data_IF_179760130984
#
_entry.id   IF_179760130984
#
_cell.length_a   1.000
_cell.length_b   1.000
_cell.length_c   1.000
_cell.angle_alpha   90.00
_cell.angle_beta   90.00
_cell.angle_gamma   90.00
#
_symmetry.space_group_name_H-M   'P 1'
#
loop_
_entity.id
_entity.type
_entity.pdbx_description
1 polymer ?
#
# COMPACT_ATOMS: atom_id res chain seq x y z
N UNK A 1 -45.44 -15.21 58.61
CA UNK A 1 -44.75 -16.39 57.87
C UNK A 1 -42.78 -15.81 57.89
N UNK A 2 -42.04 -15.94 58.66
CA UNK A 2 -40.51 -15.56 58.08
C UNK A 2 -39.95 -16.47 57.31
N UNK A 3 -40.05 -16.04 56.15
CA UNK A 3 -39.05 -16.79 54.87
C UNK A 3 -37.50 -16.69 54.75
N UNK A 4 -37.40 -16.74 56.32
CA UNK A 4 -35.56 -16.37 56.50
C UNK A 4 -35.06 -17.59 56.72
N UNK A 5 -35.40 -18.58 55.80
CA UNK A 5 -34.62 -19.70 55.75
C UNK A 5 -33.77 -19.62 55.13
N UNK A 6 -32.49 -19.35 56.01
CA UNK A 6 -30.96 -19.54 55.29
C UNK A 6 -30.91 -20.86 54.30
N UNK A 7 -30.36 -20.57 53.04
CA UNK A 7 -29.64 -20.85 51.98
C UNK A 7 -28.74 -21.74 52.56
N UNK A 8 -28.76 -22.98 52.22
CA UNK A 8 -27.44 -23.64 52.47
C UNK A 8 -25.97 -23.46 51.72
N UNK A 9 -24.79 -23.88 52.63
CA UNK A 9 -23.58 -23.38 51.89
C UNK A 9 -23.80 -23.77 50.62
N UNK A 10 -23.90 -25.48 50.69
CA UNK A 10 -23.69 -26.22 49.32
C UNK A 10 -24.99 -25.61 48.20
N UNK A 11 -25.50 -24.40 48.14
CA UNK A 11 -26.56 -23.93 47.31
C UNK A 11 -25.52 -22.82 46.46
N UNK A 12 -24.35 -22.08 47.25
CA UNK A 12 -23.28 -21.05 47.14
C UNK A 12 -22.46 -21.85 46.46
N UNK A 13 -21.51 -23.51 46.06
CA UNK A 13 -21.37 -23.95 45.47
C UNK A 13 -21.49 -24.14 44.49
N UNK A 14 -22.99 -24.75 44.51
CA UNK A 14 -23.62 -25.50 43.23
C UNK A 14 -23.69 -24.30 42.20
N UNK A 15 -24.18 -23.28 42.65
CA UNK A 15 -24.25 -21.64 42.02
C UNK A 15 -23.34 -21.03 41.49
N UNK A 16 -21.59 -21.30 41.68
CA UNK A 16 -20.75 -20.77 41.75
C UNK A 16 -19.99 -21.77 40.46
N UNK A 17 -19.99 -22.72 40.84
CA UNK A 17 -19.61 -23.75 39.71
C UNK A 17 -20.36 -23.94 37.90
N UNK A 18 -21.98 -23.66 38.29
CA UNK A 18 -22.61 -22.95 37.04
C UNK A 18 -22.53 -21.81 36.36
N UNK A 19 -22.25 -20.83 37.37
CA UNK A 19 -21.59 -19.59 36.73
C UNK A 19 -20.38 -19.61 35.80
N UNK A 20 -18.85 -20.42 36.49
CA UNK A 20 -18.35 -20.52 36.11
C UNK A 20 -18.50 -21.56 34.57
N UNK A 21 -19.06 -22.57 34.65
CA UNK A 21 -19.26 -22.95 33.52
C UNK A 21 -19.63 -22.65 32.69
N UNK A 22 -21.06 -21.57 32.83
CA UNK A 22 -21.48 -21.02 31.73
C UNK A 22 -20.61 -19.79 31.08
N UNK A 23 -20.01 -18.71 32.28
CA UNK A 23 -18.64 -18.15 31.31
C UNK A 23 -17.73 -18.71 30.61
N UNK A 24 -17.75 -20.04 30.96
CA UNK A 24 -16.65 -20.83 30.11
C UNK A 24 -16.93 -21.03 28.87
N UNK A 25 -18.29 -21.14 28.61
CA UNK A 25 -18.49 -21.75 27.34
C UNK A 25 -19.19 -20.82 26.38
N UNK A 26 -20.18 -19.72 27.24
CA UNK A 26 -20.89 -19.02 26.31
C UNK A 26 -19.80 -17.30 25.80
N UNK A 27 -18.86 -17.11 26.52
CA UNK A 27 -17.77 -16.37 26.69
C UNK A 27 -17.17 -16.82 25.25
N UNK A 28 -16.41 -18.09 25.41
CA UNK A 28 -15.98 -17.83 23.82
C UNK A 28 -16.76 -18.54 22.56
N UNK A 29 -17.73 -18.77 22.89
CA UNK A 29 -19.11 -19.23 21.87
C UNK A 29 -19.30 -17.82 20.94
N UNK A 30 -19.74 -17.00 22.36
CA UNK A 30 -20.11 -15.45 21.84
C UNK A 30 -19.38 -15.09 21.12
N UNK A 31 -18.16 -14.56 21.39
CA UNK A 31 -16.68 -14.12 21.00
C UNK A 31 -16.47 -15.03 19.37
N UNK A 32 -17.00 -16.18 19.18
CA UNK A 32 -16.40 -17.38 18.27
C UNK A 32 -17.83 -16.55 16.96
N UNK A 33 -18.95 -16.65 17.58
CA UNK A 33 -19.84 -16.15 17.04
C UNK A 33 -19.95 -14.49 16.51
N UNK A 34 -19.33 -13.69 17.41
CA UNK A 34 -18.73 -12.31 16.64
C UNK A 34 -17.76 -11.86 16.15
N UNK A 35 -16.86 -12.95 15.45
CA UNK A 35 -15.98 -13.42 15.24
C UNK A 35 -16.74 -13.85 13.62
N UNK A 36 -17.06 -14.85 13.88
CA UNK A 36 -17.94 -15.10 12.62
C UNK A 36 -18.71 -14.24 11.46
N UNK A 37 -19.56 -13.59 12.84
CA UNK A 37 -19.99 -12.76 12.09
C UNK A 37 -19.42 -11.27 11.29
N UNK A 38 -18.38 -11.02 11.71
CA UNK A 38 -17.20 -10.19 11.35
C UNK A 38 -16.70 -10.47 10.30
N UNK A 39 -16.40 -11.89 10.20
CA UNK A 39 -15.61 -12.26 9.19
C UNK A 39 -16.47 -12.34 7.92
N UNK A 40 -17.64 -12.80 7.94
CA UNK A 40 -18.59 -13.00 6.52
C UNK A 40 -19.26 -11.51 6.49
N UNK A 41 -19.15 -10.57 7.32
CA UNK A 41 -19.40 -9.17 7.04
C UNK A 41 -18.27 -8.78 5.73
N UNK A 42 -16.62 -9.01 6.25
CA UNK A 42 -15.72 -8.46 5.30
C UNK A 42 -15.98 -9.56 4.62
N UNK A 43 -16.23 -10.91 4.40
CA UNK A 43 -16.83 -11.57 2.84
C UNK A 43 -17.75 -11.45 1.96
N UNK A 44 -18.63 -10.64 2.38
CA UNK A 44 -19.80 -10.53 1.94
C UNK A 44 -19.33 -9.07 0.64
N UNK A 45 -18.15 -8.90 0.66
CA UNK A 45 -17.90 -7.31 -0.20
C UNK A 45 -18.24 -5.87 0.17
N UNK A 46 -19.06 -5.87 1.32
CA UNK A 46 -19.37 -4.72 1.97
C UNK A 46 -18.36 -3.55 2.24
N UNK A 47 -17.40 -4.23 2.14
CA UNK A 47 -15.65 -3.30 2.67
C UNK A 47 -15.06 -3.67 1.78
N UNK A 48 -14.87 -4.19 0.88
CA UNK A 48 -13.74 -4.47 -0.50
C UNK A 48 -14.36 -3.46 -1.30
N UNK A 49 -14.29 -2.12 -0.51
CA UNK A 49 -14.31 -1.10 -1.35
C UNK A 49 -12.74 -0.38 -2.06
N UNK A 50 -12.79 -0.02 -3.19
CA UNK A 50 -11.52 0.15 -3.66
C UNK A 50 -11.22 1.79 -2.98
N UNK A 51 -12.43 2.98 -2.77
CA UNK A 51 -11.84 4.00 -2.12
C UNK A 51 -10.90 3.50 -0.81
N UNK A 52 -11.88 2.57 0.01
CA UNK A 52 -10.91 2.22 1.47
C UNK A 52 -9.46 1.63 1.16
N UNK A 53 -9.09 0.61 0.21
CA UNK A 53 -8.16 0.80 -0.28
C UNK A 53 -7.18 2.20 -0.86
N UNK A 54 -7.51 3.31 -1.84
CA UNK A 54 -6.85 3.99 -2.10
C UNK A 54 -6.47 4.73 -0.68
N UNK A 55 -7.37 4.85 0.65
CA UNK A 55 -6.85 5.86 1.76
C UNK A 55 -5.86 5.02 2.40
N UNK A 56 -5.80 3.32 2.43
CA UNK A 56 -4.85 2.86 2.71
C UNK A 56 -3.09 3.13 2.17
N UNK A 57 -3.54 3.13 1.01
CA UNK A 57 -2.10 3.52 0.17
C UNK A 57 -1.74 4.88 -0.14
N UNK A 58 -3.06 5.57 0.42
CA UNK A 58 -2.90 7.07 0.32
C UNK A 58 -1.74 7.24 1.92
N UNK A 59 -2.04 6.84 3.09
CA UNK A 59 -1.79 6.80 4.50
C UNK A 59 -0.79 6.17 4.58
N UNK A 60 1.00 6.73 4.84
CA UNK A 60 1.72 6.21 4.94
C UNK A 60 2.07 5.16 6.14
N UNK A 61 1.34 5.10 7.16
CA UNK A 61 1.01 4.13 8.17
C UNK A 61 0.64 2.85 8.08
N UNK A 62 -0.36 3.06 7.05
CA UNK A 62 -1.15 1.96 6.78
C UNK A 62 -0.80 1.07 5.64
N UNK A 63 0.02 2.03 4.73
CA UNK A 63 0.74 1.50 3.34
C UNK A 63 2.03 0.48 4.21
N UNK A 64 2.85 1.33 5.15
CA UNK A 64 3.91 0.38 6.14
C UNK A 64 3.13 -1.08 6.73
N UNK A 65 2.17 -1.19 7.25
CA UNK A 65 1.71 -2.21 7.69
C UNK A 65 1.10 -3.45 6.32
N UNK A 66 0.22 -2.62 5.45
CA UNK A 66 0.80 -3.84 4.47
C UNK A 66 1.63 -4.34 3.44
N UNK A 67 2.02 -3.12 3.51
CA UNK A 67 3.92 -3.93 3.13
C UNK A 67 4.43 -4.98 4.28
N UNK A 68 4.12 -4.95 5.15
CA UNK A 68 4.64 -5.82 6.69
C UNK A 68 3.85 -7.37 5.95
N UNK A 69 2.83 -6.92 6.12
CA UNK A 69 1.48 -8.25 6.03
C UNK A 69 1.84 -8.84 4.40
N UNK A 70 2.25 -8.23 3.52
CA UNK A 70 2.94 -8.50 2.21
C UNK A 70 3.85 -9.52 2.03
N UNK A 71 4.79 -8.72 3.22
CA UNK A 71 5.92 -9.97 3.42
C UNK A 71 5.77 -11.44 3.79
N UNK A 72 4.91 -10.94 5.01
CA UNK A 72 3.85 -12.69 5.92
C UNK A 72 3.01 -13.15 4.69
N UNK A 73 2.20 -12.54 3.76
CA UNK A 73 1.57 -13.46 2.28
C UNK A 73 2.61 -13.94 1.48
N UNK A 74 3.86 -13.64 1.20
CA UNK A 74 5.00 -13.87 0.35
C UNK A 74 4.55 -13.03 -1.00
N UNK A 75 4.23 -11.73 -0.89
CA UNK A 75 3.10 -10.86 -2.16
C UNK A 75 4.28 -9.24 -2.41
N UNK A 76 5.68 -9.76 -1.49
CA UNK A 76 6.07 -8.44 -1.19
C UNK A 76 6.78 -7.84 -2.83
N UNK A 77 6.57 -9.07 -3.84
CA UNK A 77 6.69 -7.36 -5.57
C UNK A 77 5.84 -7.09 -5.47
N UNK A 78 4.50 -7.54 -5.02
CA UNK A 78 3.36 -6.22 -5.25
C UNK A 78 3.52 -4.91 -4.77
N UNK A 79 4.10 -4.86 -3.46
CA UNK A 79 4.16 -3.48 -2.82
C UNK A 79 5.39 -2.99 -2.91
N UNK A 80 6.48 -3.64 -2.77
CA UNK A 80 7.85 -3.21 -3.77
C UNK A 80 7.65 -2.39 -5.26
N UNK A 81 7.27 -3.10 -6.31
CA UNK A 81 6.86 -2.51 -7.52
C UNK A 81 6.10 -1.17 -7.23
N UNK A 82 4.93 -1.11 -6.35
CA UNK A 82 4.73 0.15 -6.02
C UNK A 82 5.05 1.13 -5.44
N UNK A 83 6.35 0.80 -4.95
CA UNK A 83 7.56 1.69 -4.37
C UNK A 83 8.27 2.27 -4.93
N UNK A 84 8.68 1.32 -5.75
CA UNK A 84 9.40 1.87 -6.83
C UNK A 84 9.00 2.29 -8.50
N UNK A 85 7.76 2.38 -8.49
CA UNK A 85 7.19 3.49 -9.63
C UNK A 85 6.95 4.82 -9.67
N UNK A 86 6.92 5.17 -8.08
CA UNK A 86 6.64 6.12 -6.91
C UNK A 86 8.33 6.86 -7.31
N UNK A 87 9.27 5.48 -6.91
CA UNK A 87 10.97 6.52 -7.03
C UNK A 87 10.71 7.08 -8.78
N UNK A 88 10.48 6.02 -9.47
CA UNK A 88 10.40 6.46 -11.26
C UNK A 88 9.87 8.07 -11.39
N UNK A 89 8.40 7.77 -10.94
CA UNK A 89 7.56 9.03 -10.90
C UNK A 89 8.58 10.62 -10.07
N UNK A 90 8.90 10.55 -9.22
CA UNK A 90 9.61 11.34 -8.58
C UNK A 90 11.37 12.30 -9.30
N UNK A 91 11.72 10.23 -9.97
CA UNK A 91 12.56 10.71 -10.71
C UNK A 91 12.57 11.55 -12.00
N UNK A 92 11.42 11.03 -12.94
CA UNK A 92 10.97 11.91 -13.62
C UNK A 92 10.49 13.50 -13.39
N UNK A 93 9.54 13.33 -12.29
CA UNK A 93 9.58 14.90 -11.97
C UNK A 93 10.32 15.76 -11.85
N UNK A 94 12.11 15.23 -11.07
CA UNK A 94 13.13 16.34 -11.10
C UNK A 94 13.85 16.10 -12.39
N UNK A 95 13.62 15.17 -13.73
CA UNK A 95 14.50 15.26 -14.40
C UNK A 95 13.79 16.22 -15.36
N UNK A 96 12.29 16.70 -15.50
CA UNK A 96 11.41 17.42 -16.04
C UNK A 96 11.70 18.88 -15.64
N UNK A 97 12.10 19.08 -14.59
CA UNK A 97 12.23 20.62 -13.92
C UNK A 97 13.60 20.99 -13.99
N UNK A 98 14.59 20.16 -14.36
CA UNK A 98 15.85 20.88 -14.70
C UNK A 98 15.72 21.44 -16.45
N UNK A 99 15.01 21.00 -17.10
CA UNK A 99 14.89 21.13 -18.58
C UNK A 99 13.79 22.89 -18.71
N UNK A 100 13.10 22.31 -17.66
CA UNK A 100 12.10 24.27 -17.82
C UNK A 100 13.04 24.98 -17.95
N UNK A 101 14.42 25.17 -17.02
CA UNK A 101 15.51 26.24 -16.82
C UNK A 101 15.93 26.76 -17.08
N UNK A 102 16.80 25.63 -18.72
CA UNK A 102 17.11 26.20 -19.97
C UNK A 102 16.66 26.76 -20.81
N UNK A 103 15.11 26.91 -21.13
CA UNK A 103 14.17 27.39 -21.84
C UNK A 103 14.21 29.14 -21.77
N UNK A 104 14.69 29.74 -20.62
CA UNK A 104 14.71 31.05 -20.58
C UNK A 104 13.24 31.87 -20.06
N UNK A 105 12.34 31.27 -20.01
CA UNK A 105 11.27 31.72 -19.13
C UNK A 105 11.67 31.88 -17.88
N UNK A 106 11.49 33.47 -17.65
CA UNK A 106 12.28 34.02 -16.25
C UNK A 106 11.20 33.06 -15.06
N UNK A 107 11.07 32.80 -14.01
CA UNK A 107 10.62 31.74 -13.05
C UNK A 107 9.19 32.36 -13.04
N UNK A 108 8.23 31.96 -12.77
CA UNK A 108 6.89 32.48 -12.38
C UNK A 108 6.99 32.81 -10.89
N UNK A 109 7.30 33.91 -10.26
CA UNK A 109 7.27 34.12 -9.08
C UNK A 109 6.81 33.49 -8.14
N UNK A 110 6.92 32.65 -7.37
CA UNK A 110 6.41 31.10 -6.60
C UNK A 110 5.21 32.51 -6.21
N UNK A 111 4.10 31.83 -6.45
CA UNK A 111 2.90 31.80 -5.10
C UNK A 111 3.17 31.37 -4.18
N UNK A 112 3.48 32.54 -3.05
CA UNK A 112 4.22 32.42 -1.80
C UNK A 112 3.62 30.60 -1.11
N UNK A 113 4.84 29.59 -1.51
CA UNK A 113 4.10 28.16 -0.89
C UNK A 113 4.97 28.60 0.62
N UNK A 114 4.40 28.54 1.73
CA UNK A 114 4.68 28.88 3.10
C UNK A 114 6.17 27.82 2.95
N UNK A 115 6.97 28.20 3.79
CA UNK A 115 8.38 27.55 4.19
C UNK A 115 8.58 26.82 4.91
N UNK A 116 8.20 25.12 4.30
CA UNK A 116 8.42 24.19 5.33
C UNK A 116 9.94 24.16 5.99
N UNK A 117 10.36 23.97 7.27
CA UNK A 117 11.62 24.02 7.56
C UNK A 117 12.02 22.88 7.74
N UNK A 118 13.21 22.88 7.30
CA UNK A 118 13.77 21.53 6.74
C UNK A 118 15.17 21.35 7.73
N UNK A 119 14.67 20.83 9.13
CA UNK A 119 15.33 20.32 10.29
C UNK A 119 16.48 19.08 9.70
N UNK A 120 17.88 20.27 9.42
CA UNK A 120 19.03 18.97 8.81
C UNK A 120 19.27 18.45 10.33
N UNK A 121 18.74 17.15 10.50
CA UNK A 121 19.56 16.20 11.53
C UNK A 121 20.83 15.36 11.22
N UNK A 122 22.22 16.14 11.56
CA UNK A 122 23.20 15.53 11.45
C UNK A 122 23.41 14.75 12.54
N UNK A 123 23.34 13.50 12.76
CA UNK A 123 23.45 12.34 13.49
C UNK A 123 25.41 12.23 13.55
N UNK A 124 25.81 12.51 13.68
CA UNK A 124 27.27 12.26 13.94
C UNK A 124 27.55 10.50 13.85
N UNK A 125 28.04 10.20 13.24
CA UNK A 125 29.01 9.05 12.88
C UNK A 125 30.23 8.77 14.40
N UNK A 126 29.95 7.77 15.37
CA UNK A 126 30.41 6.95 15.98
C UNK A 126 30.86 5.37 16.19
N UNK A 127 32.05 4.73 16.68
CA UNK A 127 32.36 3.62 16.27
C UNK A 127 32.18 2.59 16.81
N UNK A 128 32.64 1.69 16.62
CA UNK A 128 33.29 0.14 16.96
C UNK A 128 32.65 -0.10 18.61
N UNK A 129 31.99 -1.64 17.90
CA UNK A 129 32.66 -3.05 18.41
C UNK A 129 32.23 -4.28 17.53
N UNK A 130 33.44 -5.20 17.42
CA UNK A 130 32.85 -6.58 16.48
C UNK A 130 32.29 -7.71 17.81
N UNK A 131 32.66 -9.00 17.30
CA UNK A 131 32.11 -10.39 18.09
C UNK A 131 30.92 -10.28 18.10
N UNK A 132 30.42 -11.75 17.54
CA UNK A 132 30.69 -13.22 17.46
C UNK A 132 30.27 -13.63 16.74
N UNK A 133 30.18 -14.87 15.14
CA UNK A 133 29.59 -15.63 14.74
C UNK A 133 28.13 -16.55 14.82
N UNK A 134 27.34 -16.62 14.27
CA UNK A 134 26.70 -18.35 14.03
C UNK A 134 26.63 -18.49 12.80
N UNK A 135 26.87 -19.15 12.01
CA UNK A 135 27.09 -19.46 11.09
C UNK A 135 26.26 -20.07 9.66
N UNK A 136 24.61 -20.12 10.16
CA UNK A 136 24.08 -20.93 9.75
C UNK A 136 22.69 -19.93 8.77
N UNK A 137 22.45 -18.45 9.64
CA UNK A 137 21.48 -17.48 9.09
C UNK A 137 22.24 -16.54 8.02
N UNK A 138 22.89 -16.92 7.42
CA UNK A 138 23.64 -15.64 6.98
C UNK A 138 22.77 -15.75 5.21
N UNK A 139 21.62 -16.26 4.51
CA UNK A 139 21.80 -16.37 3.30
C UNK A 139 20.42 -15.22 3.30
N UNK A 140 19.61 -14.98 4.26
CA UNK A 140 18.83 -14.18 4.62
C UNK A 140 19.13 -12.80 5.47
N UNK A 141 19.86 -12.72 5.99
CA UNK A 141 20.70 -11.73 6.51
C UNK A 141 20.97 -10.57 5.69
N UNK A 142 21.39 -11.16 4.55
CA UNK A 142 22.09 -9.99 3.37
C UNK A 142 21.18 -9.57 2.48
N UNK A 143 19.87 -9.98 2.76
CA UNK A 143 18.55 -8.57 2.47
C UNK A 143 18.73 -7.89 3.09
N UNK A 144 19.73 -6.79 3.37
CA UNK A 144 19.79 -5.69 3.83
C UNK A 144 17.91 -4.73 3.16
N UNK A 145 17.66 -5.02 4.10
CA UNK A 145 16.89 -4.06 3.70
C UNK A 145 17.10 -2.60 3.90
N UNK A 146 17.54 -1.77 2.74
CA UNK A 146 17.76 -0.69 2.39
C UNK A 146 16.67 0.44 1.92
N UNK A 147 16.31 0.75 2.89
CA UNK A 147 15.17 2.26 2.90
C UNK A 147 14.90 2.89 4.50
N UNK A 148 15.51 3.88 4.83
CA UNK A 148 14.72 4.47 5.49
C UNK A 148 14.17 5.00 4.73
N UNK A 149 12.51 4.55 5.51
CA UNK A 149 11.21 5.05 5.00
C UNK A 149 10.95 6.26 4.04
N UNK A 150 11.15 5.86 2.83
CA UNK A 150 11.27 7.17 1.50
C UNK A 150 10.62 8.05 2.06
N UNK A 151 11.40 9.35 1.96
CA UNK A 151 10.78 10.56 2.55
C UNK A 151 9.90 11.19 1.77
N UNK A 152 9.20 10.75 1.18
CA UNK A 152 8.17 11.48 0.22
C UNK A 152 8.14 12.39 0.40
N UNK A 153 8.49 13.98 -0.11
CA UNK A 153 7.79 15.22 -0.15
C UNK A 153 6.56 14.78 -0.41
N UNK A 154 5.44 15.67 0.97
CA UNK A 154 4.29 15.45 1.21
C UNK A 154 3.20 15.59 0.05
N UNK A 155 3.84 16.04 -1.15
CA UNK A 155 3.15 16.57 -2.09
C UNK A 155 3.02 15.48 -3.95
N UNK A 156 3.44 14.73 -3.28
CA UNK A 156 3.54 13.57 -4.52
C UNK A 156 2.22 13.08 -4.45
N UNK A 157 1.93 12.86 -6.20
CA UNK A 157 0.06 12.41 -6.59
C UNK A 157 0.21 10.72 -5.76
N UNK A 158 -0.83 10.48 -5.65
CA UNK A 158 -1.24 8.81 -5.16
C UNK A 158 -0.21 8.30 -6.15
N UNK A 159 -0.16 7.32 -5.22
CA UNK A 159 0.78 6.02 -6.09
C UNK A 159 -0.44 5.26 -7.05
N UNK A 160 -1.31 5.52 -7.23
CA UNK A 160 -2.52 4.64 -8.53
C UNK A 160 -2.54 6.64 -9.83
N UNK A 161 -1.93 7.02 -9.55
CA UNK A 161 -1.86 8.15 -10.60
C UNK A 161 -0.48 7.87 -11.23
N UNK A 162 -0.88 8.25 -12.88
CA UNK A 162 0.46 7.98 -13.63
C UNK A 162 1.50 8.67 -13.65
N UNK A 163 2.54 8.82 -14.15
CA UNK A 163 3.76 9.60 -14.03
C UNK A 163 3.58 10.87 -14.94
N UNK A 164 2.90 10.80 -16.25
CA UNK A 164 2.51 11.69 -17.05
C UNK A 164 1.81 12.96 -15.72
N UNK A 165 0.77 12.48 -15.77
CA UNK A 165 0.01 13.49 -14.26
C UNK A 165 0.43 14.00 -13.79
N UNK A 166 2.01 13.36 -12.72
CA UNK A 166 2.39 13.83 -11.36
C UNK A 166 3.98 15.33 -12.01
N UNK A 167 4.00 15.14 -13.36
CA UNK A 167 4.73 16.20 -14.20
C UNK A 167 3.86 17.64 -14.23
N UNK A 168 4.41 18.46 -13.51
CA UNK A 168 3.30 19.97 -13.61
C UNK A 168 3.61 20.27 -15.26
N UNK A 169 4.89 20.25 -15.91
CA UNK A 169 5.18 20.78 -17.46
C UNK A 169 4.44 20.37 -18.56
N UNK A 170 4.23 18.82 -18.32
CA UNK A 170 3.26 17.83 -19.18
C UNK A 170 1.72 17.71 -18.96
N UNK A 171 1.46 18.06 -17.52
CA UNK A 171 -0.12 18.69 -17.15
C UNK A 171 -0.34 19.51 -18.14
N UNK A 172 0.20 20.50 -18.33
CA UNK A 172 -0.36 22.29 -18.97
C UNK A 172 -0.04 22.10 -20.26
N UNK A 173 0.08 21.40 -21.06
CA UNK A 173 0.00 21.31 -22.37
C UNK A 173 -1.42 20.11 -22.53
N UNK A 174 -2.29 21.25 -23.08
CA UNK A 174 -3.84 20.85 -23.01
C UNK A 174 -3.87 20.56 -24.77
N UNK A 175 -2.80 19.96 -25.44
CA UNK A 175 -3.44 19.80 -27.03
C UNK A 175 -2.42 18.60 -27.84
N UNK A 176 -2.62 17.63 -28.58
CA UNK A 176 -3.01 16.74 -28.36
C UNK A 176 -0.87 16.19 -28.04
N UNK A 177 -1.19 15.39 -27.21
CA UNK A 177 0.26 14.58 -26.73
C UNK A 177 0.93 13.93 -28.10
N UNK A 178 2.06 14.67 -28.50
CA UNK A 178 2.06 13.88 -29.43
C UNK A 178 3.20 12.62 -28.95
N UNK A 179 4.01 11.88 -29.57
CA UNK A 179 4.45 10.71 -28.45
C UNK A 179 5.54 10.77 -28.35
N UNK A 180 6.19 12.08 -29.25
CA UNK A 180 7.33 12.88 -28.94
C UNK A 180 7.53 13.37 -27.25
N UNK A 181 6.50 13.80 -26.75
CA UNK A 181 6.48 14.49 -25.70
C UNK A 181 6.68 13.56 -24.58
N UNK A 182 6.39 12.20 -24.92
CA UNK A 182 6.51 11.23 -23.97
C UNK A 182 7.27 10.36 -23.59
N UNK A 183 8.52 10.95 -24.53
CA UNK A 183 9.54 10.00 -24.62
C UNK A 183 10.42 10.25 -23.21
N UNK A 184 10.77 9.45 -22.40
CA UNK A 184 11.98 9.31 -21.78
C UNK A 184 13.40 10.07 -21.60
N UNK A 185 13.69 10.85 -21.05
CA UNK A 185 15.13 11.52 -21.32
C UNK A 185 16.18 10.35 -20.99
N UNK A 186 17.61 10.70 -21.79
CA UNK A 186 18.55 9.62 -21.59
C UNK A 186 18.86 9.31 -19.84
N UNK A 187 18.94 10.09 -19.49
CA UNK A 187 19.43 10.01 -18.18
C UNK A 187 18.33 8.96 -17.23
N UNK A 188 17.40 9.40 -17.49
CA UNK A 188 15.90 8.07 -16.80
C UNK A 188 16.11 6.62 -17.49
N UNK A 189 17.06 6.55 -18.24
CA UNK A 189 16.41 5.11 -19.06
C UNK A 189 16.88 3.91 -18.42
N UNK A 190 18.36 4.39 -17.91
CA UNK A 190 18.94 3.35 -16.79
C UNK A 190 17.76 3.06 -15.62
N UNK A 191 17.14 4.17 -15.19
CA UNK A 191 15.92 3.42 -14.13
C UNK A 191 15.03 3.09 -14.31
N UNK A 192 14.13 2.80 -15.65
CA UNK A 192 13.48 2.14 -16.68
C UNK A 192 13.77 0.75 -16.89
N UNK A 193 14.83 0.69 -17.04
CA UNK A 193 15.86 -0.33 -17.26
C UNK A 193 16.01 -1.48 -16.12
N UNK A 194 16.44 -0.71 -15.12
CA UNK A 194 16.24 -1.50 -13.49
C UNK A 194 15.19 -1.97 -13.24
N UNK A 195 13.95 -0.90 -13.56
CA UNK A 195 12.42 -1.40 -13.08
C UNK A 195 12.17 -2.57 -14.49
N UNK A 196 12.03 -2.63 -15.37
CA UNK A 196 12.15 -3.87 -16.27
C UNK A 196 12.64 -5.07 -16.10
N UNK A 197 13.92 -4.55 -15.51
CA UNK A 197 14.52 -6.21 -15.20
C UNK A 197 14.20 -6.58 -14.32
N UNK A 198 14.13 -5.68 -12.91
CA UNK A 198 13.62 -6.13 -11.42
C UNK A 198 12.61 -6.70 -11.25
N UNK A 199 11.53 -6.84 -12.27
CA UNK A 199 9.80 -6.68 -11.96
C UNK A 199 9.00 -7.26 -13.32
N UNK A 200 9.22 -6.81 -14.64
CA UNK A 200 8.63 -7.40 -15.85
C UNK A 200 9.17 -8.50 -16.35
N UNK A 201 10.62 -8.30 -16.40
CA UNK A 201 11.52 -9.21 -17.01
C UNK A 201 11.16 -10.98 -16.53
N UNK A 202 10.76 -11.74 -17.26
CA UNK A 202 10.59 -13.24 -16.88
C UNK A 202 11.86 -13.51 -16.44
N UNK A 203 11.37 -14.77 -15.22
CA UNK A 203 12.74 -14.90 -14.54
C UNK A 203 13.27 -14.18 -13.75
N UNK A 204 12.74 -12.64 -13.60
CA UNK A 204 13.40 -12.26 -12.45
C UNK A 204 13.01 -12.25 -11.01
N UNK A 205 13.79 -11.79 -10.25
CA UNK A 205 13.40 -12.59 -8.78
C UNK A 205 12.13 -11.98 -8.06
N UNK A 206 11.83 -10.81 -8.92
CA UNK A 206 10.53 -10.32 -7.72
C UNK A 206 9.51 -9.98 -9.22
N UNK A 207 9.32 -10.81 -10.38
CA UNK A 207 8.30 -10.93 -11.72
C UNK A 207 7.36 -10.78 -10.32
N UNK A 208 6.54 -9.50 -11.49
CA UNK A 208 5.06 -9.15 -10.85
C UNK A 208 4.30 -10.39 -12.04
N UNK A 209 2.92 -10.73 -11.29
CA UNK A 209 2.26 -11.56 -12.08
C UNK A 209 1.15 -10.87 -12.91
N UNK A 210 1.80 -10.35 -14.10
CA UNK A 210 1.48 -9.50 -15.25
C UNK A 210 0.50 -10.26 -16.55
N UNK A 211 -0.62 -9.86 -17.31
CA UNK A 211 -1.05 -10.29 -18.03
C UNK A 211 0.11 -10.62 -19.49
N UNK A 212 -0.13 -11.75 -20.35
CA UNK A 212 1.08 -11.65 -21.38
C UNK A 212 1.21 -10.50 -22.46
N UNK A 213 -0.30 -10.01 -22.33
CA UNK A 213 -0.18 -8.91 -23.93
C UNK A 213 0.26 -7.67 -23.36
N UNK A 214 0.54 -7.08 -22.02
CA UNK A 214 0.76 -6.19 -20.67
C UNK A 214 2.28 -6.21 -20.91
N UNK A 215 3.42 -7.58 -20.71
CA UNK A 215 4.14 -7.71 -20.87
C UNK A 215 5.19 -7.31 -21.85
N UNK A 216 4.58 -8.48 -23.19
CA UNK A 216 5.24 -8.25 -24.16
C UNK A 216 5.24 -7.11 -24.88
N UNK A 217 4.02 -6.17 -24.73
CA UNK A 217 4.19 -4.53 -25.53
C UNK A 217 5.26 -4.03 -24.32
N UNK A 218 5.32 -4.08 -23.31
CA UNK A 218 6.50 -3.01 -22.61
C UNK A 218 7.84 -3.71 -23.24
N UNK A 219 8.04 -5.45 -23.21
CA UNK A 219 8.78 -5.90 -23.78
C UNK A 219 9.46 -5.47 -24.89
N UNK A 220 8.62 -5.55 -26.15
CA UNK A 220 8.63 -4.59 -27.07
C UNK A 220 9.03 -3.43 -27.79
N UNK A 221 8.30 -2.58 -26.64
CA UNK A 221 9.19 -0.92 -25.96
C UNK A 221 10.42 -1.02 -25.42
N UNK A 222 10.63 -1.80 -24.75
CA UNK A 222 12.01 -1.78 -24.18
C UNK A 222 13.02 -2.30 -25.82
N UNK A 223 12.60 -3.24 -26.56
CA UNK A 223 13.32 -4.12 -27.77
C UNK A 223 13.50 -2.75 -28.74
N UNK A 224 12.66 -2.03 -28.98
CA UNK A 224 12.54 -0.94 -29.92
C UNK A 224 13.78 -0.09 -29.54
N UNK A 225 13.97 0.85 -27.96
CA UNK A 225 14.13 1.41 -27.51
C UNK A 225 13.22 2.89 -27.11
N UNK A 226 12.43 2.58 -27.56
CA UNK A 226 11.12 3.56 -27.78
C UNK A 226 10.45 3.64 -26.20
N UNK A 227 11.04 4.23 -24.82
CA UNK A 227 11.08 3.97 -23.92
C UNK A 227 9.82 5.90 -23.86
N UNK A 228 8.81 5.44 -23.12
CA UNK A 228 7.35 6.50 -22.69
C UNK A 228 7.38 6.36 -21.69
N UNK A 229 7.04 7.40 -21.13
CA UNK A 229 7.06 7.71 -19.19
C UNK A 229 5.58 7.01 -19.30
N UNK A 230 4.63 6.34 -20.09
CA UNK A 230 3.27 5.66 -19.31
C UNK A 230 3.95 4.13 -19.80
N UNK A 231 4.96 3.70 -19.91
CA UNK A 231 5.40 2.15 -20.73
C UNK A 231 4.30 1.25 -19.57
N UNK A 232 4.39 1.97 -18.12
CA UNK A 232 4.34 1.19 -16.93
C UNK A 232 3.07 1.20 -16.31
N UNK A 233 2.00 2.01 -17.20
CA UNK A 233 0.97 2.26 -16.21
C UNK A 233 -0.32 1.32 -15.98
N UNK A 234 0.07 0.70 -17.43
CA UNK A 234 -1.05 -0.86 -17.19
C UNK A 234 -0.91 -1.68 -16.18
N UNK A 235 0.79 -1.99 -16.38
CA UNK A 235 1.26 -2.56 -15.22
C UNK A 235 0.75 -2.09 -13.84
N UNK A 236 1.62 -0.95 -13.64
CA UNK A 236 0.83 -0.29 -12.46
C UNK A 236 -0.75 -0.73 -12.23
N UNK A 237 -1.58 -0.67 -13.00
CA UNK A 237 -3.00 -0.62 -12.50
C UNK A 237 -3.14 -2.05 -12.04
N UNK A 238 -2.73 -2.99 -13.36
CA UNK A 238 -3.02 -4.74 -12.97
C UNK A 238 -1.99 -4.90 -11.26
N UNK A 239 -0.73 -4.17 -11.24
CA UNK A 239 -0.20 -4.93 -9.60
C UNK A 239 -1.48 -4.00 -8.35
N UNK A 240 -1.71 -2.82 -8.76
CA UNK A 240 -2.93 -2.54 -7.47
C UNK A 240 -3.95 -3.56 -7.53
N UNK A 241 -4.87 -3.45 -8.69
CA UNK A 241 -5.93 -4.85 -9.08
C UNK A 241 -5.77 -6.08 -8.15
N UNK A 242 -4.36 -6.29 -8.52
CA UNK A 242 -3.95 -7.89 -7.61
C UNK A 242 -3.60 -7.74 -5.90
N UNK A 243 -3.54 -6.75 -5.85
CA UNK A 243 -3.28 -6.01 -4.12
C UNK A 243 -4.46 -6.16 -3.54
N UNK A 244 -5.38 -5.23 -4.08
CA UNK A 244 -7.06 -5.31 -3.67
C UNK A 244 -7.49 -6.33 -3.78
N UNK A 245 -7.29 -7.19 -4.89
CA UNK A 245 -8.75 -8.82 -4.95
C UNK A 245 -7.98 -9.76 -3.82
N UNK A 246 -6.21 -9.82 -3.90
CA UNK A 246 -5.58 -10.86 -2.90
C UNK A 246 -4.95 -10.29 -1.47
N UNK A 247 -4.51 -9.44 -1.70
CA UNK A 247 -3.97 -8.60 -0.51
C UNK A 247 -4.54 -8.31 0.71
N UNK A 248 -5.48 -6.87 0.22
CA UNK A 248 -6.02 -6.24 0.85
C UNK A 248 -7.16 -6.85 1.60
N UNK A 249 -8.20 -7.74 1.36
CA UNK A 249 -9.09 -8.50 2.05
C UNK A 249 -8.42 -8.97 3.21
N UNK A 250 -7.22 -9.94 3.33
CA UNK A 250 -7.08 -10.68 4.29
C UNK A 250 -5.69 -9.46 5.19
N UNK A 251 -5.40 -8.16 4.48
CA UNK A 251 -4.75 -7.25 5.52
C UNK A 251 -5.18 -6.48 6.45
N UNK A 252 -6.72 -6.73 5.59
CA UNK A 252 -8.00 -6.18 6.90
C UNK A 252 -8.26 -6.67 7.70
N UNK A 253 -8.76 -8.15 7.70
CA UNK A 253 -9.42 -9.02 8.35
C UNK A 253 -7.79 -9.03 9.62
N UNK A 254 -6.85 -8.95 9.14
CA UNK A 254 -5.93 -9.23 10.15
C UNK A 254 -5.15 -7.93 11.21
N UNK A 255 -5.24 -6.89 10.34
CA UNK A 255 -4.35 -5.79 10.72
C UNK A 255 -5.42 -4.69 11.28
N UNK A 256 -7.00 -4.28 10.47
CA UNK A 256 -7.93 -3.60 11.06
C UNK A 256 -8.64 -3.55 12.19
N UNK A 257 -8.07 -2.68 13.38
CA UNK A 257 -8.74 -3.22 14.68
C UNK A 257 -10.38 -2.45 14.24
N UNK A 258 -11.64 -3.33 14.59
CA UNK A 258 -12.58 -2.51 14.81
C UNK A 258 -12.65 -1.03 14.59
N UNK A 259 -12.02 -0.35 15.96
CA UNK A 259 -11.95 1.03 15.60
C UNK A 259 -11.47 1.58 14.35
N UNK A 260 -10.35 1.17 14.42
CA UNK A 260 -9.68 2.05 12.98
C UNK A 260 -10.32 1.78 11.66
N UNK A 261 -11.39 0.68 11.43
CA UNK A 261 -11.97 0.56 10.68
C UNK A 261 -13.37 1.42 10.19
N UNK A 262 -14.36 1.80 11.22
CA UNK A 262 -15.06 2.49 11.20
C UNK A 262 -14.79 3.98 11.10
N UNK A 263 -13.43 4.67 11.37
CA UNK A 263 -12.71 5.50 10.95
C UNK A 263 -12.98 6.27 9.74
N UNK A 264 -12.80 4.95 8.78
CA UNK A 264 -12.99 5.04 7.52
C UNK A 264 -14.22 5.72 6.54
N UNK A 265 -14.52 6.60 6.21
CA UNK A 265 -15.45 7.10 5.68
C UNK A 265 -16.24 5.96 4.41
N UNK A 266 -17.14 5.33 4.73
CA UNK A 266 -17.86 4.27 3.73
C UNK A 266 -18.53 5.30 3.15
N UNK A 267 -18.59 5.50 1.46
CA UNK A 267 -18.57 5.82 0.73
C UNK A 267 -20.44 5.57 0.57
N UNK A 268 -20.80 6.75 0.93
CA UNK A 268 -22.50 6.77 0.88
C UNK A 268 -23.30 5.86 -0.24
N UNK A 269 -22.38 5.73 -1.06
CA UNK A 269 -23.50 5.15 -2.48
C UNK A 269 -23.28 3.59 -1.93
N UNK A 270 -22.28 3.06 -1.22
CA UNK A 270 -22.39 1.62 -1.10
C UNK A 270 -23.40 1.26 -0.01
N UNK A 271 -24.12 2.17 0.89
CA UNK A 271 -24.64 1.87 1.74
C UNK A 271 -26.43 1.98 1.11
N UNK A 272 -26.46 2.64 0.63
CA UNK A 272 -27.96 2.79 -1.06
C UNK A 272 -28.31 1.79 -1.49
N UNK A 273 -27.19 1.34 -1.90
CA UNK A 273 -27.19 -0.30 -3.06
C UNK A 273 -28.03 -1.64 -2.55
N UNK A 274 -27.24 -1.47 -0.60
CA UNK A 274 -27.58 -2.60 0.05
C UNK A 274 -28.57 -2.09 0.47
N UNK A 275 -29.46 -1.45 1.31
CA UNK A 275 -30.61 -0.89 1.89
C UNK A 275 -31.82 -1.19 0.61
N UNK A 276 -31.22 -0.77 -1.11
CA UNK A 276 -32.46 -1.32 -1.81
C UNK A 276 -32.48 -2.94 -2.45
N UNK A 277 -31.10 -3.70 -1.53
CA UNK A 277 -31.44 -5.06 -1.74
C UNK A 277 -31.75 -5.52 -0.74
N UNK A 278 -31.82 -4.78 0.23
CA UNK A 278 -33.05 -5.26 1.36
C UNK A 278 -34.29 -5.48 1.61
N UNK A 279 -34.59 -4.77 0.44
CA UNK A 279 -36.45 -4.82 -0.18
C UNK A 279 -37.20 -5.53 -1.01
N UNK A 280 -36.11 -5.87 -2.12
CA UNK A 280 -36.58 -6.63 -2.93
C UNK A 280 -36.09 -8.33 -2.68
#
# INVERSE_FOLDING_TARGET
MPFGRYWPSVAWVVLGSFVTHLNSVLLPLNNQYRENKYRNDLRSGAYQDWESFRLVMSDTRLRLKLNQHSVQAFCVELTRFIDEYQNLKVAAVEAFKDHEAVDGIPPVPPAMVRPYNRAESSTKESAIKSATLSATQSLLAKIRLPSPAPKYPIDITPPTTSIVMSVPSLNQRIFPITDDALSVPEQLKPSFLNFYTTFIKTDSFLEVNLTADVRTRIMDQMKSGAYTLTMFDEANKQVHDLLFYNVFPSFVMTNMTRRQYWSIPVSAKTVSELELRQFY
#
